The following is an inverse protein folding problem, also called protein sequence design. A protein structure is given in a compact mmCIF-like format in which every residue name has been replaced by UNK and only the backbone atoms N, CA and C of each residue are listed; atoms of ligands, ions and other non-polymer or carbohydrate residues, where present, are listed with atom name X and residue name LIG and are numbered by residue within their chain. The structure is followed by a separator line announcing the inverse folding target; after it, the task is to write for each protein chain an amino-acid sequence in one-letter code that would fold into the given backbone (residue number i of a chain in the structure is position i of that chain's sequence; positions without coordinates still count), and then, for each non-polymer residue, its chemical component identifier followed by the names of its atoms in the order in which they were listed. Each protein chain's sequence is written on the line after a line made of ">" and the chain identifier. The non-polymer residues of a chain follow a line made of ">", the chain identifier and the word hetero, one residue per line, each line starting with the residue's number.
data_IF_113634039057
#
_entry.id   IF_113634039057
#
_cell.length_a   1.000
_cell.length_b   1.000
_cell.length_c   1.000
_cell.angle_alpha   90.00
_cell.angle_beta   90.00
_cell.angle_gamma   90.00
#
_symmetry.space_group_name_H-M   'P 1'
#
loop_
_entity.id
_entity.type
_entity.pdbx_description
1 polymer ?
#
# COMPACT_ATOMS: atom_id res chain seq x y z
N UNK A 1 -12.56 -32.00 -0.32
CA UNK A 1 -12.23 -31.16 -0.30
C UNK A 1 -12.63 -29.74 -1.01
N UNK A 2 -13.58 -29.03 -1.11
CA UNK A 2 -14.08 -28.04 -1.94
C UNK A 2 -12.70 -26.71 -1.13
N UNK A 3 -12.51 -26.71 -2.40
CA UNK A 3 -11.66 -25.11 -2.24
C UNK A 3 -13.16 -24.33 -2.93
N UNK A 4 -13.16 -23.36 -2.06
CA UNK A 4 -14.08 -22.14 -2.29
C UNK A 4 -13.28 -21.17 -2.84
N UNK A 5 -12.85 -20.77 -4.13
CA UNK A 5 -12.26 -20.20 -4.75
C UNK A 5 -13.62 -18.28 -4.79
N UNK A 6 -13.14 -17.56 -3.47
CA UNK A 6 -13.38 -16.51 -3.92
C UNK A 6 -13.24 -15.46 -4.74
N UNK A 7 -13.57 -15.04 -6.09
CA UNK A 7 -13.08 -13.70 -6.69
C UNK A 7 -13.01 -12.35 -6.10
N UNK A 8 -11.56 -12.38 -5.61
CA UNK A 8 -10.87 -11.10 -4.72
C UNK A 8 -11.07 -9.68 -5.77
N UNK A 9 -11.90 -9.41 -5.52
CA UNK A 9 -12.10 -7.85 -6.02
C UNK A 9 -11.96 -6.19 -4.78
N UNK A 10 -10.93 -5.67 -5.01
CA UNK A 10 -11.07 -4.28 -4.39
C UNK A 10 -12.76 -4.10 -4.20
N UNK A 11 -13.13 -3.22 -3.23
CA UNK A 11 -14.35 -2.62 -3.07
C UNK A 11 -14.00 -1.32 -3.76
N UNK A 12 -14.94 -0.95 -3.94
CA UNK A 12 -15.09 0.90 -4.34
C UNK A 12 -13.87 1.58 -3.54
N UNK A 13 -13.09 2.62 -4.02
CA UNK A 13 -12.23 3.47 -3.10
C UNK A 13 -12.87 3.90 -2.18
N UNK A 14 -11.92 4.14 -0.75
CA UNK A 14 -12.54 4.41 0.27
C UNK A 14 -12.65 6.36 0.01
N UNK A 15 -13.56 6.98 0.78
CA UNK A 15 -14.27 8.26 0.76
C UNK A 15 -12.71 8.54 1.17
N UNK A 16 -12.04 9.59 0.45
CA UNK A 16 -10.80 10.26 1.49
C UNK A 16 -10.84 11.57 1.17
N UNK A 17 -10.58 12.50 2.18
CA UNK A 17 -10.12 13.55 2.10
C UNK A 17 -9.11 14.30 1.13
N UNK A 18 -9.35 14.97 -0.43
CA UNK A 18 -8.36 15.80 -0.74
C UNK A 18 -7.06 16.68 0.34
N UNK A 19 -5.92 16.04 -0.36
CA UNK A 19 -5.04 16.84 0.40
C UNK A 19 -3.96 17.49 -0.95
N UNK A 20 -3.39 18.06 0.10
CA UNK A 20 -2.52 18.65 -0.84
C UNK A 20 -1.28 19.69 -0.20
N UNK A 21 0.04 19.70 -1.26
CA UNK A 21 1.09 20.13 -0.71
C UNK A 21 1.10 21.73 0.20
N UNK A 22 2.02 21.25 1.16
CA UNK A 22 2.44 22.94 2.27
C UNK A 22 1.94 23.95 1.01
N UNK A 23 1.07 25.39 1.41
CA UNK A 23 1.32 26.08 0.79
C UNK A 23 2.50 26.86 0.92
N UNK A 24 2.90 27.46 2.20
CA UNK A 24 4.10 28.42 2.53
C UNK A 24 5.82 27.87 2.62
N UNK A 25 6.23 27.60 1.22
CA UNK A 25 7.26 26.71 1.47
C UNK A 25 8.60 27.84 2.35
N UNK A 26 8.19 28.83 1.52
CA UNK A 26 8.99 29.98 1.96
C UNK A 26 9.22 29.97 3.99
N UNK A 27 7.65 30.13 4.36
CA UNK A 27 7.91 30.17 5.93
C UNK A 27 8.95 29.01 6.57
N UNK A 28 9.41 28.10 5.30
CA UNK A 28 10.09 27.32 6.77
C UNK A 28 11.57 27.46 6.80
N UNK A 29 12.54 27.10 7.15
CA UNK A 29 14.17 26.89 7.40
C UNK A 29 14.66 26.33 6.04
N UNK A 30 14.34 24.99 5.54
CA UNK A 30 14.35 24.80 3.85
C UNK A 30 14.02 25.21 3.23
N UNK A 31 12.69 26.09 3.15
CA UNK A 31 12.49 27.31 1.97
C UNK A 31 13.20 28.54 1.93
N UNK A 32 13.57 28.86 3.24
CA UNK A 32 14.63 29.53 3.18
C UNK A 32 15.94 29.65 2.94
N UNK A 33 16.69 29.09 3.28
CA UNK A 33 17.50 28.34 2.60
C UNK A 33 17.43 27.98 0.83
N UNK A 34 16.47 28.03 0.57
CA UNK A 34 16.48 27.47 -0.89
C UNK A 34 16.14 28.81 -1.64
N UNK A 35 15.59 29.74 -1.16
CA UNK A 35 15.41 31.41 -1.87
C UNK A 35 16.70 31.93 -1.61
N UNK A 36 17.81 31.79 -0.39
CA UNK A 36 18.68 32.11 -0.19
C UNK A 36 19.75 31.59 -1.05
N UNK A 37 19.86 30.66 -1.42
CA UNK A 37 20.79 30.09 -2.39
C UNK A 37 20.26 30.66 -3.90
N UNK A 38 19.45 31.28 -4.39
CA UNK A 38 18.78 30.94 -5.66
C UNK A 38 18.94 32.25 -5.69
N UNK A 39 19.73 32.56 -7.30
CA UNK A 39 20.03 33.63 -7.87
C UNK A 39 18.75 34.44 -8.30
N UNK A 40 17.91 33.76 -8.57
CA UNK A 40 16.63 34.39 -8.89
C UNK A 40 15.37 33.68 -8.41
N UNK A 41 14.28 33.92 -8.01
CA UNK A 41 13.55 32.89 -7.34
C UNK A 41 12.47 32.34 -8.49
N UNK A 42 12.56 32.28 -9.32
CA UNK A 42 12.18 31.70 -10.59
C UNK A 42 13.12 30.53 -11.01
N UNK A 43 14.26 30.42 -10.51
CA UNK A 43 14.81 29.43 -11.32
C UNK A 43 15.05 28.12 -10.28
N UNK A 44 14.97 26.96 -10.82
CA UNK A 44 15.10 26.03 -9.43
C UNK A 44 16.68 25.76 -9.54
N UNK A 45 17.23 24.77 -8.91
CA UNK A 45 18.55 24.38 -8.24
C UNK A 45 18.47 23.20 -8.28
N UNK A 46 20.12 22.16 -9.06
CA UNK A 46 19.66 21.13 -8.69
C UNK A 46 21.34 20.63 -8.46
N UNK A 47 21.15 19.47 -7.13
CA UNK A 47 22.68 18.87 -7.00
C UNK A 47 22.24 17.41 -7.11
N UNK A 48 23.40 16.94 -7.49
CA UNK A 48 23.46 15.53 -8.11
C UNK A 48 24.17 15.13 -6.96
N UNK A 49 23.09 12.93 -6.57
CA UNK A 49 23.60 12.64 -5.44
C UNK A 49 24.15 11.39 -6.29
N UNK A 50 25.73 10.87 -6.47
CA UNK A 50 26.11 10.03 -7.13
C UNK A 50 26.35 8.37 -6.22
N UNK A 51 26.39 9.14 -5.10
CA UNK A 51 26.23 7.90 -3.73
C UNK A 51 25.65 7.72 -3.01
N UNK A 52 25.14 6.12 -2.72
CA UNK A 52 24.11 5.82 -1.87
C UNK A 52 23.88 6.29 -0.61
N UNK A 53 25.32 6.68 -0.18
CA UNK A 53 25.59 7.02 1.35
C UNK A 53 25.09 8.42 1.15
N UNK A 54 25.46 9.77 0.26
CA UNK A 54 25.05 10.71 0.06
C UNK A 54 23.89 11.02 0.13
N UNK A 55 23.15 10.35 -0.63
CA UNK A 55 21.72 9.83 -0.71
C UNK A 55 20.75 9.40 0.50
N UNK A 56 21.31 8.74 1.24
CA UNK A 56 20.65 8.20 2.30
C UNK A 56 21.24 9.50 3.39
N UNK A 57 22.19 9.89 3.76
CA UNK A 57 22.03 11.15 4.20
C UNK A 57 21.49 12.78 3.98
N UNK A 58 21.59 12.62 2.40
CA UNK A 58 20.35 13.94 2.32
C UNK A 58 18.99 13.65 2.81
N UNK A 59 18.12 12.32 2.25
CA UNK A 59 17.26 12.18 3.27
C UNK A 59 16.92 12.07 4.55
N UNK A 60 17.66 11.57 4.96
CA UNK A 60 18.04 11.57 6.98
C UNK A 60 17.61 13.44 7.00
N UNK A 61 18.33 13.81 6.56
CA UNK A 61 18.66 15.68 6.57
C UNK A 61 17.36 15.98 6.43
N UNK A 62 16.45 16.50 5.38
CA UNK A 62 15.67 15.99 5.12
C UNK A 62 14.45 15.79 6.10
N UNK A 63 14.50 14.63 6.38
CA UNK A 63 13.37 14.38 7.23
C UNK A 63 13.70 15.16 8.88
N UNK A 64 14.76 15.04 9.32
CA UNK A 64 15.19 16.01 10.48
C UNK A 64 15.01 17.67 10.31
N UNK A 65 14.83 18.36 9.08
CA UNK A 65 15.03 19.44 9.12
C UNK A 65 13.64 20.06 8.25
N UNK A 66 12.92 18.74 8.00
CA UNK A 66 11.42 19.18 7.76
C UNK A 66 10.23 19.95 9.30
N UNK A 67 9.88 21.61 8.78
CA UNK A 67 8.60 21.45 9.96
C UNK A 67 7.77 21.22 10.02
N UNK A 68 6.49 21.07 8.29
CA UNK A 68 5.49 21.01 8.36
C UNK A 68 5.09 19.90 7.45
N UNK A 69 5.94 19.78 6.23
CA UNK A 69 5.29 18.04 5.44
C UNK A 69 6.51 17.40 5.17
N UNK A 70 6.42 16.58 4.68
CA UNK A 70 7.22 14.86 4.57
C UNK A 70 6.50 13.98 3.75
N UNK A 71 6.37 14.19 2.67
CA UNK A 71 6.19 13.58 1.73
C UNK A 71 7.06 12.51 1.03
N UNK A 72 6.81 10.89 0.98
CA UNK A 72 7.25 10.04 0.67
C UNK A 72 6.84 8.93 -0.56
N UNK A 73 7.25 8.95 -1.83
CA UNK A 73 6.54 7.99 -2.88
C UNK A 73 8.00 7.04 -3.78
N UNK A 74 7.43 5.79 -2.93
CA UNK A 74 8.25 4.93 -3.84
C UNK A 74 7.93 3.64 -3.79
N UNK A 75 8.20 2.90 -5.01
CA UNK A 75 8.38 1.72 -5.97
C UNK A 75 8.46 0.97 -4.99
N UNK A 76 8.99 0.72 -4.26
CA UNK A 76 10.24 -0.31 -3.56
C UNK A 76 10.47 0.56 -2.24
N UNK A 77 10.57 -0.44 -1.46
CA UNK A 77 10.83 -0.67 0.23
C UNK A 77 11.30 -1.47 0.51
N UNK A 78 11.92 -1.58 1.11
CA UNK A 78 12.86 -3.05 2.22
C UNK A 78 12.82 -2.70 3.52
N UNK A 79 12.47 -3.93 4.40
CA UNK A 79 12.54 -3.92 5.66
C UNK A 79 13.94 -4.33 6.16
N UNK A 80 15.04 -3.22 5.37
CA UNK A 80 16.76 -3.65 6.21
C UNK A 80 17.21 -2.07 6.92
N UNK A 81 18.47 -2.38 6.83
CA UNK A 81 18.97 -1.46 8.43
C UNK A 81 18.82 0.05 7.75
N UNK A 82 19.27 0.28 6.80
CA UNK A 82 19.66 1.73 5.40
C UNK A 82 17.83 2.58 5.93
N UNK A 83 16.74 1.33 5.42
CA UNK A 83 15.56 2.16 5.31
C UNK A 83 15.20 2.08 7.49
N UNK A 84 15.17 0.87 8.32
CA UNK A 84 14.77 1.26 9.20
C UNK A 84 15.55 2.95 10.00
N UNK A 85 16.93 2.45 9.18
CA UNK A 85 17.50 4.46 10.03
C UNK A 85 16.77 5.27 9.76
N UNK A 86 16.45 5.61 8.14
CA UNK A 86 16.03 6.55 7.45
C UNK A 86 14.50 6.73 8.20
N UNK A 87 13.91 5.51 8.60
CA UNK A 87 12.63 5.51 8.64
C UNK A 87 12.42 5.97 10.44
N UNK A 88 13.24 5.86 11.39
CA UNK A 88 13.67 6.64 12.81
C UNK A 88 13.29 8.46 12.08
N UNK A 89 14.42 8.66 11.43
CA UNK A 89 13.87 10.26 11.07
C UNK A 89 12.91 10.81 11.13
N UNK A 90 12.25 10.01 10.03
CA UNK A 90 10.95 10.35 9.48
C UNK A 90 9.39 9.73 10.27
N UNK A 91 9.74 8.74 11.25
CA UNK A 91 9.00 9.16 12.85
C UNK A 91 9.51 10.51 13.65
N UNK A 92 10.83 10.58 13.86
CA UNK A 92 11.36 11.76 14.51
C UNK A 92 10.67 13.13 14.07
N UNK A 93 10.75 13.35 12.66
CA UNK A 93 9.65 14.41 12.19
C UNK A 93 8.55 14.22 12.82
N UNK A 94 7.16 12.97 12.36
CA UNK A 94 5.93 13.06 13.40
C UNK A 94 5.88 13.59 14.21
N UNK A 95 6.90 13.36 15.35
CA UNK A 95 6.83 13.30 16.88
C UNK A 95 7.30 14.59 17.14
N UNK A 96 7.51 15.95 16.04
CA UNK A 96 7.78 16.98 16.46
C UNK A 96 6.82 17.79 15.33
N UNK A 97 5.39 16.98 15.16
CA UNK A 97 4.31 18.10 14.26
C UNK A 97 4.17 17.63 12.78
N UNK A 98 5.37 17.39 12.27
CA UNK A 98 5.32 17.10 11.00
C UNK A 98 4.62 16.16 10.34
N UNK A 99 3.63 16.63 9.49
CA UNK A 99 2.41 15.78 8.72
C UNK A 99 3.41 14.84 7.48
N UNK A 100 2.90 13.53 8.06
CA UNK A 100 3.60 12.55 6.78
C UNK A 100 2.52 11.77 5.92
N UNK A 101 3.02 11.95 4.91
CA UNK A 101 2.46 11.23 4.00
C UNK A 101 3.09 9.87 3.24
N UNK A 102 3.29 8.67 3.46
CA UNK A 102 3.82 7.39 2.64
C UNK A 102 2.92 6.81 1.62
N UNK A 103 3.61 7.12 0.09
CA UNK A 103 2.48 6.31 -0.60
C UNK A 103 3.71 5.58 -1.76
N UNK A 104 3.20 3.48 -0.97
CA UNK A 104 4.02 2.91 -1.72
C UNK A 104 3.78 2.20 -2.98
N UNK A 105 3.72 1.53 -3.73
CA UNK A 105 3.21 0.37 -4.95
C UNK A 105 3.77 -0.86 -4.03
N UNK A 106 2.17 -1.28 -3.54
CA UNK A 106 1.91 -2.80 -2.99
C UNK A 106 2.40 -4.01 -3.69
N UNK A 107 2.94 -4.05 -4.94
CA UNK A 107 3.47 -5.26 -5.59
C UNK A 107 4.98 -5.73 -4.74
N UNK A 108 5.26 -4.74 -3.89
CA UNK A 108 6.47 -5.27 -3.40
C UNK A 108 6.44 -4.69 -1.59
N UNK A 109 5.20 -4.82 -1.04
CA UNK A 109 5.23 -4.80 0.48
C UNK A 109 5.19 -6.02 1.14
N UNK A 110 4.89 -6.96 0.70
CA UNK A 110 5.28 -8.75 0.99
C UNK A 110 6.72 -8.68 1.72
N UNK A 111 6.45 -8.97 3.21
CA UNK A 111 7.13 -9.32 4.30
C UNK A 111 7.66 -7.87 5.41
N UNK A 112 7.09 -6.21 4.54
CA UNK A 112 7.38 -5.50 5.28
C UNK A 112 6.06 -4.91 5.95
N UNK A 113 5.14 -5.32 5.66
CA UNK A 113 3.74 -5.34 6.44
C UNK A 113 3.47 -4.65 7.57
N UNK A 114 4.19 -5.73 8.55
CA UNK A 114 4.28 -5.36 10.18
C UNK A 114 5.25 -3.68 10.35
N UNK A 115 6.38 -3.25 9.96
CA UNK A 115 6.83 -2.44 10.18
C UNK A 115 6.07 -1.06 9.76
N UNK A 116 5.65 -1.52 8.37
CA UNK A 116 4.72 -0.25 7.94
C UNK A 116 3.08 -0.08 8.58
N UNK A 117 3.04 -1.18 9.39
CA UNK A 117 1.52 -0.64 10.33
C UNK A 117 2.28 0.18 11.56
N UNK A 118 3.00 -0.52 11.61
CA UNK A 118 3.94 -0.10 13.12
C UNK A 118 4.04 1.28 12.72
N UNK A 119 4.18 2.02 11.76
CA UNK A 119 4.34 3.35 11.28
C UNK A 119 3.17 4.28 11.23
N UNK A 120 2.21 3.49 11.24
CA UNK A 120 0.76 4.09 11.01
C UNK A 120 0.02 4.26 12.30
N UNK A 121 0.52 3.94 13.23
CA UNK A 121 -0.01 4.27 14.74
C UNK A 121 0.73 5.44 15.22
N UNK A 122 1.15 6.59 14.65
CA UNK A 122 1.78 7.78 14.53
C UNK A 122 0.45 8.35 14.30
N UNK A 123 -0.15 9.53 14.79
CA UNK A 123 -1.35 10.25 14.19
C UNK A 123 -1.20 10.82 12.93
N UNK A 124 0.41 11.47 12.81
CA UNK A 124 0.79 12.72 12.10
C UNK A 124 1.25 11.55 11.02
N UNK A 125 0.89 10.26 10.96
CA UNK A 125 1.78 9.31 9.81
C UNK A 125 0.39 8.48 8.92
N UNK A 126 0.18 9.25 7.67
CA UNK A 126 -0.36 8.61 7.17
C UNK A 126 0.37 7.64 5.89
N UNK A 127 -0.05 6.13 5.65
CA UNK A 127 0.13 5.60 4.95
C UNK A 127 -1.09 5.26 3.68
N UNK A 128 -0.66 5.11 2.26
CA UNK A 128 -1.54 4.63 1.33
C UNK A 128 -0.64 3.99 0.23
N UNK A 129 -1.32 2.70 -0.15
CA UNK A 129 -1.07 1.78 -0.87
C UNK A 129 -1.26 1.92 -2.57
N UNK A 130 -0.38 2.21 -3.22
CA UNK A 130 -0.76 2.84 -4.57
C UNK A 130 -1.34 1.18 -5.48
N UNK A 131 -2.19 0.94 -6.54
CA UNK A 131 -3.26 0.24 -7.39
C UNK A 131 -2.61 -1.05 -5.77
N UNK A 132 -3.34 -1.32 -5.45
CA UNK A 132 -3.23 -2.90 -4.66
C UNK A 132 -3.93 -4.04 -5.47
N UNK A 133 -3.33 -5.17 -5.06
CA UNK A 133 -4.02 -6.43 -5.40
C UNK A 133 -5.22 -6.17 -4.47
N UNK A 134 -5.84 -7.44 -4.57
CA UNK A 134 -7.16 -7.40 -4.13
C UNK A 134 -6.82 -8.54 -2.96
N UNK A 135 -5.88 -10.08 -3.20
CA UNK A 135 -6.12 -10.53 -2.51
C UNK A 135 -4.21 -11.20 -2.78
N UNK A 136 -3.93 -12.51 -1.93
CA UNK A 136 -2.66 -13.21 -2.20
C UNK A 136 -1.22 -11.95 -1.59
N UNK A 137 -1.68 -11.46 -0.54
CA UNK A 137 -0.94 -10.40 0.64
C UNK A 137 0.67 -11.24 0.44
N UNK A 138 0.29 -12.03 0.88
CA UNK A 138 1.58 -13.43 1.50
C UNK A 138 2.34 -13.27 0.61
N UNK A 139 2.64 -13.13 -0.67
CA UNK A 139 4.02 -13.51 -1.14
C UNK A 139 3.65 -12.71 -3.14
N UNK A 140 4.62 -11.99 -3.58
CA UNK A 140 4.74 -11.14 -5.08
C UNK A 140 3.62 -12.41 -6.00
N UNK A 141 4.01 -13.76 -5.82
CA UNK A 141 3.73 -14.69 -6.83
C UNK A 141 2.07 -14.99 -6.76
N UNK A 142 1.45 -15.02 -5.54
CA UNK A 142 0.57 -14.97 -5.14
C UNK A 142 -0.50 -13.44 -5.60
N UNK A 143 0.26 -12.29 -5.34
CA UNK A 143 -0.46 -11.45 -5.73
C UNK A 143 -0.44 -11.24 -7.32
N UNK A 144 0.30 -11.41 -8.15
CA UNK A 144 0.51 -11.74 -9.68
C UNK A 144 -0.72 -12.77 -9.87
N UNK A 145 -0.49 -14.42 -9.34
CA UNK A 145 -2.08 -15.17 -10.07
C UNK A 145 -3.35 -14.69 -9.01
N UNK A 146 -3.61 -13.36 -8.15
CA UNK A 146 -4.42 -13.72 -7.99
C UNK A 146 -5.29 -12.71 -8.94
N UNK A 147 -4.40 -11.63 -9.40
CA UNK A 147 -4.47 -10.75 -10.34
C UNK A 147 -4.32 -10.72 -11.89
N UNK A 148 -4.52 -12.21 -12.32
CA UNK A 148 -4.15 -12.46 -13.70
C UNK A 148 -5.01 -12.01 -14.51
N UNK A 149 -6.55 -12.18 -14.50
CA UNK A 149 -7.72 -11.64 -15.17
C UNK A 149 -7.37 -10.12 -14.99
N UNK A 150 -6.45 -9.57 -14.07
CA UNK A 150 -6.46 -7.94 -13.77
C UNK A 150 -5.15 -7.57 -14.77
N UNK A 151 -4.49 -8.04 -16.06
CA UNK A 151 -3.29 -7.41 -16.21
C UNK A 151 -2.88 -6.13 -16.72
N UNK A 152 -3.97 -5.00 -16.37
CA UNK A 152 -3.94 -3.63 -16.08
C UNK A 152 -3.33 -3.19 -14.92
N UNK A 153 -3.59 -3.93 -14.05
CA UNK A 153 -3.11 -3.86 -12.46
C UNK A 153 -2.12 -4.23 -12.50
N UNK A 154 -1.76 -5.65 -12.78
CA UNK A 154 0.08 -5.76 -12.87
C UNK A 154 0.96 -5.08 -13.28
N UNK A 155 0.42 -4.13 -14.58
CA UNK A 155 1.21 -3.87 -15.52
C UNK A 155 1.45 -1.90 -14.97
N UNK A 156 0.75 -1.88 -14.36
CA UNK A 156 -0.16 -0.25 -14.14
C UNK A 156 0.63 0.17 -12.47
N UNK A 157 2.18 0.03 -12.90
CA UNK A 157 2.60 0.38 -11.25
C UNK A 157 3.43 1.64 -11.47
N UNK A 158 3.08 2.25 -9.84
CA UNK A 158 3.73 3.27 -9.52
C UNK A 158 5.35 3.59 -9.30
N UNK A 159 6.42 3.95 -10.64
CA UNK A 159 7.83 3.88 -10.49
C UNK A 159 8.77 4.74 -9.73
N UNK A 160 7.95 5.88 -9.43
CA UNK A 160 8.73 6.92 -9.13
C UNK A 160 9.49 7.11 -7.59
N UNK A 161 10.21 7.75 -7.12
CA UNK A 161 10.99 7.61 -5.93
C UNK A 161 11.26 8.80 -5.77
N UNK A 162 10.24 9.92 -4.86
CA UNK A 162 10.14 11.10 -4.20
C UNK A 162 10.21 11.19 -3.21
N UNK A 163 10.85 12.64 -2.84
CA UNK A 163 11.04 12.77 -1.15
C UNK A 163 10.81 13.99 -1.14
N UNK A 164 9.93 14.49 -0.62
CA UNK A 164 9.80 15.88 -0.17
C UNK A 164 9.50 16.52 1.39
N UNK A 165 10.10 17.40 1.52
CA UNK A 165 10.27 18.38 3.17
C UNK A 165 9.80 19.37 2.41
N UNK A 166 8.63 20.02 3.15
CA UNK A 166 7.79 20.97 3.36
C UNK A 166 7.43 22.08 2.20
N UNK A 167 7.36 21.21 0.97
CA UNK A 167 7.02 21.76 -0.55
C UNK A 167 8.30 22.16 -1.02
N UNK A 168 9.48 22.60 -0.13
CA UNK A 168 10.51 23.65 -0.20
C UNK A 168 11.71 22.71 -1.13
N UNK A 169 12.02 21.40 -0.66
CA UNK A 169 13.43 20.90 -1.51
C UNK A 169 12.52 19.01 -1.88
N UNK A 170 13.18 18.93 -2.56
CA UNK A 170 12.49 17.39 -3.06
C UNK A 170 14.23 16.84 -3.26
N UNK A 171 14.36 15.35 -3.32
CA UNK A 171 15.03 14.27 -4.02
C UNK A 171 14.30 13.37 -4.71
N UNK A 172 14.45 13.14 -5.86
CA UNK A 172 13.97 11.34 -6.77
C UNK A 172 15.23 11.16 -7.52
N UNK A 173 15.08 10.50 -8.21
CA UNK A 173 16.14 9.62 -9.10
C UNK A 173 15.82 7.85 -9.20
N UNK A 174 16.90 7.21 -8.96
CA UNK A 174 16.31 6.10 -9.90
C UNK A 174 16.09 5.02 -8.18
N UNK A 175 17.02 5.89 -6.88
CA UNK A 175 17.17 5.03 -5.96
C UNK A 175 16.24 4.48 -5.05
N UNK A 176 15.31 3.28 -5.04
CA UNK A 176 14.33 2.99 -4.21
C UNK A 176 15.09 2.49 -2.77
N UNK A 177 14.13 2.46 -1.46
CA UNK A 177 14.60 2.38 -0.26
C UNK A 177 14.86 0.91 -0.30
N UNK A 178 16.26 0.44 0.41
CA UNK A 178 16.92 -0.52 0.81
C UNK A 178 18.56 -0.76 0.74
N UNK A 179 19.12 -1.44 1.30
CA UNK A 179 21.33 -1.36 1.92
C UNK A 179 21.17 -1.37 0.65
N UNK A 180 21.11 -2.43 -0.54
CA UNK A 180 21.29 -2.68 -1.70
C UNK A 180 21.79 -1.09 -2.82
N UNK A 181 20.43 -0.06 -2.44
CA UNK A 181 20.55 1.39 -2.68
C UNK A 181 21.66 2.32 -2.47
N UNK A 182 22.07 2.01 -1.36
CA UNK A 182 22.72 2.77 -0.50
C UNK A 182 23.77 2.12 -0.06
N UNK A 183 24.40 1.28 -0.71
CA UNK A 183 25.69 0.44 -0.99
C UNK A 183 26.58 0.01 0.48
N UNK A 184 25.53 -0.78 1.04
CA UNK A 184 25.53 -0.80 2.18
C UNK A 184 25.24 -2.58 2.04
N UNK A 185 24.73 -3.31 1.36
CA UNK A 185 24.88 -4.15 1.35
C UNK A 185 26.33 -4.94 1.17
N UNK A 186 26.15 -6.18 2.00
CA UNK A 186 27.34 -7.15 1.50
C UNK A 186 27.33 -7.71 0.00
N UNK A 187 26.06 -8.32 -0.86
CA UNK A 187 26.26 -8.95 -1.56
C UNK A 187 26.10 -8.28 -2.97
N UNK A 188 25.15 -7.55 -3.21
CA UNK A 188 24.93 -6.84 -4.32
C UNK A 188 24.78 -5.33 -4.14
N UNK A 189 25.12 -4.07 -4.94
CA UNK A 189 24.92 -2.90 -4.70
C UNK A 189 24.16 -1.98 -5.79
N UNK A 190 23.31 -1.40 -6.42
CA UNK A 190 23.11 -0.54 -7.42
C UNK A 190 23.63 0.54 -7.84
N UNK A 191 23.91 1.11 -8.64
CA UNK A 191 24.25 2.40 -9.03
C UNK A 191 23.36 2.70 -9.80
N UNK A 192 23.25 3.59 -8.88
CA UNK A 192 21.79 4.99 -9.72
C UNK A 192 22.13 6.24 -8.64
N UNK A 193 21.14 7.08 -9.64
CA UNK A 193 21.45 8.24 -9.44
C UNK A 193 20.44 9.18 -8.58
N UNK A 194 20.27 10.44 -8.02
CA UNK A 194 19.30 10.87 -7.48
C UNK A 194 20.25 12.72 -7.66
N UNK A 195 18.93 13.14 -7.73
CA UNK A 195 18.89 14.86 -7.38
C UNK A 195 17.97 15.41 -6.30
N UNK A 196 18.81 16.21 -5.69
CA UNK A 196 18.55 17.16 -4.87
C UNK A 196 17.82 18.32 -5.60
N UNK A 197 16.59 18.65 -5.64
CA UNK A 197 15.88 19.90 -6.62
C UNK A 197 15.31 20.76 -5.14
N UNK A 198 15.67 22.31 -5.73
CA UNK A 198 14.97 22.90 -5.08
C UNK A 198 14.76 24.54 -5.29
N UNK A 199 13.23 25.22 -5.05
CA UNK A 199 12.71 26.41 -5.62
C UNK A 199 11.53 25.91 -6.61
N UNK A 200 11.49 26.22 -7.58
CA UNK A 200 10.10 26.18 -8.22
C UNK A 200 9.45 24.83 -8.81
N UNK A 201 10.65 24.31 -9.45
CA UNK A 201 10.61 22.65 -9.89
C UNK A 201 9.76 21.71 -8.82
N UNK A 202 9.87 22.04 -7.43
CA UNK A 202 9.35 21.09 -6.27
C UNK A 202 8.14 21.52 -5.74
N UNK A 203 7.48 22.82 -6.99
CA UNK A 203 5.97 22.31 -6.60
C UNK A 203 4.98 21.80 -7.76
N UNK A 204 6.26 21.66 -8.90
CA UNK A 204 5.55 20.69 -10.22
C UNK A 204 5.71 19.31 -9.36
N UNK A 205 6.79 18.64 -8.47
CA UNK A 205 7.27 17.18 -8.17
C UNK A 205 5.98 17.15 -6.83
N UNK A 206 5.48 18.23 -6.27
CA UNK A 206 4.52 18.15 -5.17
C UNK A 206 3.18 17.83 -5.76
N UNK A 207 3.23 18.69 -6.62
CA UNK A 207 2.03 18.99 -7.31
C UNK A 207 0.95 16.89 -8.40
N UNK A 208 3.03 16.20 -8.57
CA UNK A 208 2.85 15.35 -8.91
C UNK A 208 2.37 13.96 -7.79
N UNK A 209 3.39 14.20 -7.09
CA UNK A 209 2.59 13.46 -5.95
C UNK A 209 1.40 13.38 -5.24
N UNK A 210 0.70 14.51 -4.96
CA UNK A 210 -0.43 14.88 -4.67
C UNK A 210 -1.74 14.25 -5.69
N UNK A 211 -1.37 14.46 -7.02
CA UNK A 211 -2.31 13.57 -8.31
C UNK A 211 -2.30 12.07 -7.55
N UNK A 212 -1.31 11.59 -7.53
CA UNK A 212 -0.93 9.86 -7.21
C UNK A 212 -1.99 9.73 -6.00
N UNK A 213 -1.54 10.50 -4.80
CA UNK A 213 -2.12 10.58 -3.18
C UNK A 213 -3.47 10.93 -3.31
N UNK A 214 -3.97 11.14 -4.40
CA UNK A 214 -5.80 12.07 -4.18
C UNK A 214 -6.25 10.58 -5.21
N UNK A 215 -5.60 9.62 -6.25
CA UNK A 215 -5.85 8.85 -7.22
C UNK A 215 -6.73 8.14 -6.39
N UNK A 216 -7.72 7.34 -7.39
CA UNK A 216 -8.52 6.23 -6.72
C UNK A 216 -7.85 5.09 -6.76
N UNK A 217 -6.60 5.22 -7.33
CA UNK A 217 -5.77 4.09 -7.13
C UNK A 217 -5.20 3.98 -5.69
N UNK A 218 -5.09 5.09 -5.25
CA UNK A 218 -4.15 5.28 -3.53
C UNK A 218 -5.29 4.92 -2.61
N UNK A 219 -5.21 3.68 -2.00
CA UNK A 219 -6.04 3.07 -0.74
C UNK A 219 -4.99 3.30 0.67
N UNK A 220 -5.39 4.21 1.44
CA UNK A 220 -5.29 3.84 3.11
C UNK A 220 -5.01 2.40 3.62
N UNK A 221 -3.68 1.96 3.97
CA UNK A 221 -3.69 0.94 4.48
C UNK A 221 -4.26 0.38 5.52
N UNK A 222 -4.87 1.14 6.25
CA UNK A 222 -5.65 0.49 7.47
C UNK A 222 -7.09 -0.37 6.91
N UNK A 223 -7.79 -0.05 5.25
CA UNK A 223 -9.22 -0.29 4.64
C UNK A 223 -8.60 -1.77 4.41
N UNK A 224 -7.54 -1.87 4.29
CA UNK A 224 -7.23 -3.36 3.36
C UNK A 224 -6.71 -4.28 4.45
N UNK A 225 -6.78 -4.17 5.75
CA UNK A 225 -6.57 -5.61 7.11
C UNK A 225 -7.60 -5.67 7.69
N UNK A 226 -8.85 -5.63 7.36
CA UNK A 226 -9.82 -6.01 7.91
C UNK A 226 -10.30 -7.82 8.09
N UNK A 227 -9.89 -8.82 9.56
CA UNK A 227 -10.37 -10.17 9.70
C UNK A 227 -11.53 -10.22 10.39
N UNK A 228 -12.68 -10.25 10.14
CA UNK A 228 -13.80 -10.37 11.01
C UNK A 228 -15.11 -11.30 10.16
N UNK A 229 -15.46 -12.04 10.99
CA UNK A 229 -16.54 -12.69 10.56
C UNK A 229 -17.82 -12.64 11.44
N UNK A 230 -19.10 -12.77 10.70
CA UNK A 230 -20.06 -12.84 11.51
C UNK A 230 -21.31 -13.91 10.97
N UNK A 231 -21.17 -14.68 12.26
CA UNK A 231 -22.50 -15.91 11.76
C UNK A 231 -23.58 -15.13 12.93
N UNK A 232 -24.79 -16.04 11.94
CA UNK A 232 -25.87 -16.09 12.61
C UNK A 232 -26.77 -14.80 13.05
N UNK A 233 -25.76 -13.46 12.63
CA UNK A 233 -26.17 -11.95 13.08
C UNK A 233 -26.06 -12.05 14.58
N UNK A 234 -25.42 -12.92 15.14
CA UNK A 234 -25.35 -12.52 16.75
C UNK A 234 -24.27 -13.07 16.96
N UNK A 235 -23.04 -13.62 16.24
CA UNK A 235 -21.96 -13.61 16.77
C UNK A 235 -20.44 -13.46 16.06
N UNK A 236 -20.19 -12.03 16.58
CA UNK A 236 -18.84 -11.41 15.62
C UNK A 236 -17.47 -12.32 16.22
N UNK A 237 -16.26 -12.56 14.83
CA UNK A 237 -14.79 -13.07 15.29
C UNK A 237 -14.40 -11.82 15.04
N UNK A 238 -13.34 -11.21 15.55
CA UNK A 238 -12.57 -10.40 14.86
C UNK A 238 -11.61 -10.98 15.71
N UNK A 239 -9.94 -10.28 14.27
CA UNK A 239 -9.13 -10.95 15.05
C UNK A 239 -7.85 -10.95 14.27
N UNK A 240 -7.02 -11.85 14.45
CA UNK A 240 -5.37 -11.31 13.68
C UNK A 240 -5.64 -12.77 12.35
N UNK A 241 -6.29 -13.79 12.28
CA UNK A 241 -6.52 -14.96 11.98
C UNK A 241 -6.83 -14.94 10.19
N UNK A 242 -5.88 -14.81 9.32
CA UNK A 242 -5.92 -15.19 7.82
C UNK A 242 -7.09 -16.30 7.87
N UNK A 243 -7.97 -16.13 7.12
CA UNK A 243 -8.62 -17.74 6.67
C UNK A 243 -7.66 -18.11 6.13
N UNK A 244 -6.48 -18.83 6.18
CA UNK A 244 -5.87 -19.81 5.62
C UNK A 244 -5.11 -20.68 6.55
N UNK A 245 -4.89 -22.27 6.03
CA UNK A 245 -4.43 -23.26 6.73
C UNK A 245 -3.24 -22.92 7.10
N UNK A 246 -2.52 -21.72 6.91
CA UNK A 246 -1.16 -21.35 7.19
C UNK A 246 -1.15 -20.64 8.82
N UNK A 247 -1.97 -19.83 8.31
CA UNK A 247 -2.82 -19.19 10.20
C UNK A 247 -3.93 -20.03 10.90
N UNK A 248 -4.24 -21.15 10.11
CA UNK A 248 -4.57 -22.28 11.25
C UNK A 248 -3.80 -23.08 11.88
N UNK A 249 -2.27 -23.46 11.19
CA UNK A 249 -1.17 -24.33 11.85
C UNK A 249 0.19 -24.00 12.09
N UNK A 250 0.64 -22.54 11.72
CA UNK A 250 1.93 -22.11 12.38
C UNK A 250 1.53 -20.98 12.92
N UNK A 251 1.18 -19.72 12.85
CA UNK A 251 0.54 -18.58 12.90
C UNK A 251 -0.45 -18.91 14.57
N UNK A 252 0.59 -17.95 16.00
CA UNK A 252 -0.13 -17.61 16.96
C UNK A 252 -0.93 -16.47 16.46
N UNK A 253 -2.25 -16.67 16.84
CA UNK A 253 -3.81 -15.93 16.55
C UNK A 253 -4.12 -16.17 17.64
N UNK A 254 -4.93 -14.17 17.54
CA UNK A 254 -5.87 -13.89 18.75
C UNK A 254 -7.00 -13.59 18.13
N UNK A 255 -8.23 -14.23 18.91
CA UNK A 255 -9.60 -13.75 18.09
C UNK A 255 -10.30 -13.50 19.25
N UNK A 256 -10.93 -12.36 19.59
CA UNK A 256 -12.13 -11.82 19.85
C UNK A 256 -13.45 -12.31 19.55
N UNK A 257 -14.61 -13.60 20.08
CA UNK A 257 -15.47 -14.03 19.66
C UNK A 257 -16.44 -13.15 20.60
N UNK A 258 -17.19 -12.14 19.86
CA UNK A 258 -18.45 -11.04 20.79
C UNK A 258 -19.39 -11.63 20.40
N UNK A 259 -20.61 -12.45 21.15
CA UNK A 259 -21.44 -12.30 20.94
C UNK A 259 -22.51 -11.14 21.16
N UNK A 260 -22.92 -10.19 20.28
CA UNK A 260 -23.56 -9.68 20.38
C UNK A 260 -24.78 -8.76 19.07
N UNK A 261 -25.61 -8.99 18.95
CA UNK A 261 -26.59 -8.83 17.63
C UNK A 261 -26.36 -7.61 17.56
N UNK A 262 -26.66 -6.40 18.37
CA UNK A 262 -26.11 -5.25 17.82
C UNK A 262 -24.87 -5.01 17.00
N UNK A 263 -23.93 -5.18 17.31
CA UNK A 263 -22.26 -5.39 16.94
C UNK A 263 -22.36 -5.73 15.97
N UNK A 264 -22.72 -7.31 16.04
CA UNK A 264 -22.93 -8.09 14.62
C UNK A 264 -23.72 -7.71 13.48
N UNK A 265 -25.27 -7.09 13.70
CA UNK A 265 -25.80 -6.61 12.52
C UNK A 265 -25.03 -4.70 12.32
N UNK A 266 -24.32 -4.09 12.67
CA UNK A 266 -23.64 -2.95 12.58
C UNK A 266 -22.37 -3.32 11.66
N UNK A 267 -21.68 -4.51 11.78
CA UNK A 267 -20.62 -4.87 11.11
C UNK A 267 -21.51 -5.49 9.82
N UNK A 268 -22.23 -6.29 9.92
CA UNK A 268 -23.12 -6.63 8.77
C UNK A 268 -23.46 -6.07 7.66
N UNK A 269 -23.84 -4.45 8.02
CA UNK A 269 -24.16 -3.51 7.63
C UNK A 269 -23.20 -3.05 6.82
N UNK A 270 -22.24 -2.93 7.30
CA UNK A 270 -20.49 -2.17 6.62
C UNK A 270 -19.95 -3.04 5.62
N UNK A 271 -20.57 -4.36 6.04
CA UNK A 271 -20.00 -5.47 4.72
C UNK A 271 -21.45 -5.18 3.57
N UNK A 272 -22.66 -5.09 4.04
CA UNK A 272 -23.70 -5.18 2.90
C UNK A 272 -22.97 -4.24 2.14
N UNK A 273 -23.19 -2.75 2.94
CA UNK A 273 -22.85 -1.43 1.82
C UNK A 273 -21.84 -1.54 0.83
N UNK A 274 -20.76 -2.33 1.37
CA UNK A 274 -19.60 -2.41 0.44
C UNK A 274 -19.89 -3.83 -0.75
N UNK A 275 -20.73 -4.97 -0.20
CA UNK A 275 -20.61 -6.36 -0.76
C UNK A 275 -21.85 -5.93 -2.23
N UNK A 276 -23.31 -5.37 -1.64
CA UNK A 276 -24.43 -4.78 -2.23
C UNK A 276 -24.27 -4.16 -4.03
N UNK A 277 -22.96 -3.19 -3.96
CA UNK A 277 -22.63 -2.67 -5.24
C UNK A 277 -21.75 -3.26 -5.87
N UNK A 278 -21.03 -4.59 -5.92
CA UNK A 278 -19.93 -5.42 -6.42
C UNK A 278 -19.48 -6.60 -6.11
N UNK A 279 -20.05 -7.28 -5.22
CA UNK A 279 -19.72 -9.02 -5.26
C UNK A 279 -20.76 -9.34 -6.05
N UNK A 280 -20.51 -10.76 -5.91
CA UNK A 280 -21.08 -12.16 -6.21
C UNK A 280 -21.87 -12.80 -5.00
N UNK A 281 -23.24 -12.55 -4.85
CA UNK A 281 -23.82 -13.59 -3.99
C UNK A 281 -24.21 -14.72 -4.64
N UNK A 282 -23.54 -15.71 -3.63
CA UNK A 282 -23.48 -17.13 -3.28
C UNK A 282 -24.87 -17.81 -2.85
N UNK A 283 -25.72 -18.79 -3.75
CA UNK A 283 -26.92 -19.09 -3.77
C UNK A 283 -26.99 -20.49 -3.59
N UNK A 284 -26.49 -21.61 -2.69
CA UNK A 284 -26.82 -23.12 -2.94
C UNK A 284 -28.07 -23.44 -3.41
N UNK A 285 -28.11 -24.46 -4.53
CA UNK A 285 -29.22 -24.86 -5.49
C UNK A 285 -29.43 -26.05 -4.22
N UNK A 286 -30.21 -26.74 -4.61
CA UNK A 286 -30.60 -27.97 -4.05
C UNK A 286 -29.82 -29.10 -4.56
N UNK A 287 -29.21 -29.34 -6.16
CA UNK A 287 -28.45 -30.29 -6.48
C UNK A 287 -27.04 -30.25 -6.08
N UNK A 288 -26.84 -29.30 -4.98
CA UNK A 288 -25.44 -29.06 -4.13
C UNK A 288 -24.44 -28.12 -5.68
N UNK A 289 -24.97 -27.56 -6.69
CA UNK A 289 -24.36 -26.40 -7.10
C UNK A 289 -24.49 -25.02 -6.85
N UNK A 290 -23.87 -24.19 -6.78
CA UNK A 290 -23.68 -22.68 -6.59
C UNK A 290 -24.42 -21.95 -7.81
N UNK A 291 -25.35 -21.32 -7.64
CA UNK A 291 -25.53 -19.68 -8.14
C UNK A 291 -24.81 -19.01 -7.73
N UNK A 292 -24.35 -17.73 -8.91
CA UNK A 292 -23.34 -16.59 -8.27
C UNK A 292 -24.37 -15.61 -9.07
N UNK A 293 -24.82 -14.97 -8.25
CA UNK A 293 -25.80 -13.87 -8.58
C UNK A 293 -25.18 -12.00 -8.27
N UNK A 294 -24.56 -11.95 -9.42
CA UNK A 294 -23.84 -10.53 -9.41
C UNK A 294 -24.73 -9.23 -9.09
N UNK A 295 -24.01 -8.40 -9.38
CA UNK A 295 -24.55 -6.53 -8.81
C UNK A 295 -26.27 -6.56 -9.69
N UNK A 296 -26.56 -5.65 -9.69
CA UNK A 296 -27.55 -5.26 -10.86
C UNK A 296 -27.30 -4.79 -12.02
N UNK A 297 -27.57 -5.55 -12.96
CA UNK A 297 -27.44 -5.13 -14.53
C UNK A 297 -25.89 -6.10 -14.95
N UNK A 298 -25.59 -7.07 -14.14
CA UNK A 298 -25.14 -8.04 -14.12
C UNK A 298 -25.62 -9.94 -14.47
N UNK A 299 -25.22 -10.86 -15.17
CA UNK A 299 -25.51 -12.59 -15.54
C UNK A 299 -25.50 -12.89 -14.04
N UNK A 300 -26.37 -13.67 -14.00
CA UNK A 300 -26.30 -14.83 -12.99
C UNK A 300 -25.81 -15.82 -13.68
N UNK A 301 -25.14 -16.61 -12.80
CA UNK A 301 -24.28 -18.06 -13.57
C UNK A 301 -24.71 -19.03 -12.44
N UNK A 302 -24.65 -20.55 -12.93
CA UNK A 302 -25.20 -21.33 -12.22
C UNK A 302 -24.02 -22.40 -12.58
N UNK A 303 -23.22 -23.33 -11.91
CA UNK A 303 -22.80 -24.01 -11.19
C UNK A 303 -21.17 -23.80 -11.21
N UNK A 304 -20.31 -23.02 -12.45
CA UNK A 304 -19.32 -22.66 -12.12
C UNK A 304 -18.64 -21.31 -12.31
N UNK A 305 -17.95 -20.64 -11.09
CA UNK A 305 -17.32 -19.64 -10.79
C UNK A 305 -17.13 -18.52 -12.17
N UNK A 306 -18.23 -17.61 -12.19
CA UNK A 306 -17.35 -16.35 -13.17
C UNK A 306 -16.51 -15.86 -13.32
N UNK A 307 -16.59 -15.91 -14.93
CA UNK A 307 -15.05 -15.26 -15.30
C UNK A 307 -13.90 -16.21 -15.11
N UNK A 308 -14.29 -17.61 -14.44
CA UNK A 308 -13.48 -18.67 -14.50
C UNK A 308 -13.42 -19.58 -15.66
N UNK A 309 -12.77 -19.32 -16.71
CA UNK A 309 -12.29 -20.07 -17.88
C UNK A 309 -11.70 -21.34 -17.59
N UNK A 310 -11.44 -22.00 -18.61
CA UNK A 310 -11.08 -23.47 -18.61
C UNK A 310 -9.43 -22.80 -18.03
N UNK A 311 -9.11 -22.61 -19.08
CA UNK A 311 -7.47 -21.67 -18.58
C UNK A 311 -6.91 -22.00 -17.13
N UNK A 312 -7.77 -20.72 -16.62
CA UNK A 312 -7.30 -20.43 -15.04
C UNK A 312 -7.57 -21.21 -14.37
N UNK A 313 -8.46 -21.96 -14.58
CA UNK A 313 -9.04 -23.98 -13.72
C UNK A 313 -7.87 -24.44 -13.53
N UNK A 314 -7.17 -24.74 -14.95
CA UNK A 314 -6.08 -25.66 -15.26
C UNK A 314 -4.81 -25.16 -14.65
N UNK A 315 -4.64 -23.69 -14.64
CA UNK A 315 -3.43 -23.78 -13.97
C UNK A 315 -3.59 -23.67 -12.35
N UNK A 316 -5.40 -22.99 -11.96
CA UNK A 316 -5.25 -23.31 -10.43
C UNK A 316 -4.92 -25.28 -9.94
N UNK A 317 -5.60 -26.08 -10.90
CA UNK A 317 -5.80 -27.53 -10.41
C UNK A 317 -3.32 -27.61 -11.04
N UNK A 318 -3.33 -27.24 -11.64
CA UNK A 318 -1.68 -27.62 -12.09
C UNK A 318 -0.51 -26.84 -10.80
N UNK A 319 -1.08 -25.45 -10.69
CA UNK A 319 -0.31 -24.56 -9.45
C UNK A 319 -0.88 -25.51 -8.09
N UNK A 320 -2.40 -25.87 -7.60
CA UNK A 320 -2.27 -25.94 -6.72
C UNK A 320 -1.91 -27.20 -5.54
N UNK A 321 -0.97 -27.65 -6.53
CA UNK A 321 -0.28 -29.22 -5.40
C UNK A 321 1.52 -28.21 -5.64
N UNK A 322 1.51 -27.24 -6.11
CA UNK A 322 3.24 -27.08 -6.34
C UNK A 322 2.89 -25.34 -5.49
N UNK A 323 1.81 -24.96 -4.94
CA UNK A 323 2.42 -24.28 -3.76
C UNK A 323 2.86 -24.61 -2.33
N UNK A 324 4.08 -24.07 -1.86
CA UNK A 324 5.08 -25.22 -1.72
C UNK A 324 4.25 -24.98 -0.28
N UNK A 325 4.41 -26.19 0.79
CA UNK A 325 3.23 -26.03 2.29
C UNK A 325 4.08 -25.15 3.17
N UNK A 326 4.49 -24.50 2.73
CA UNK A 326 4.96 -22.66 3.47
C UNK A 326 4.12 -21.34 2.97
N UNK A 327 3.14 -21.90 2.04
CA UNK A 327 2.25 -21.15 1.21
C UNK A 327 0.72 -21.50 1.43
N UNK A 328 1.00 -22.83 2.00
CA UNK A 328 -0.39 -23.11 2.13
C UNK A 328 -0.72 -23.19 3.93
#
# INVERSE_FOLDING_TARGET
>A
MALCTACASLPPPPAKPVEQAWAQPEATELGSLAAAAAPNLRFSGFRLLASGEDALAALAALADHAQHTLDLQYYLMRDDASTRALLRHVHGAAQRGVRVRVLLDDLNTAGADDALICLTRHPNIELRLYNPFPAGRGSTLTRVLASIRDLRRVNQRMHNKLFVADNAIAVTGGRNLGDAYFVQSLASNFVDLDVIAAGPVVRDLSASFDRFWNSDLAWPLQTLDAKALVIDRRLLLIGSMNMDPRSARLNTEVALAIRSPLLAAEVVRLFDDVAGSSSYRLEALADGQLRWIGPPGTPTFEGTEPDAGLGTRLLLLLLGPFAPDELL
#
